data_IF_226077671234
#
_entry.id   IF_226077671234
#
_cell.length_a   1.000
_cell.length_b   1.000
_cell.length_c   1.000
_cell.angle_alpha   90.00
_cell.angle_beta   90.00
_cell.angle_gamma   90.00
#
_symmetry.space_group_name_H-M   'P 1'
#
loop_
_entity.id
_entity.type
_entity.pdbx_description
1 polymer ?
#
# COMPACT_ATOMS: atom_id res chain seq x y z
N UNK A 1 -8.41 67.47 -23.22
CA UNK A 1 -6.94 67.17 -22.87
C UNK A 1 -7.36 65.79 -23.89
N UNK A 2 -6.85 65.35 -25.04
CA UNK A 2 -6.97 64.28 -25.62
C UNK A 2 -5.62 63.18 -24.86
N UNK A 3 -6.70 62.32 -23.95
CA UNK A 3 -5.55 61.50 -23.20
C UNK A 3 -4.52 60.46 -24.21
N UNK A 4 -3.25 60.35 -24.12
CA UNK A 4 -2.50 59.94 -24.52
C UNK A 4 -2.17 58.33 -24.79
N UNK A 5 -3.38 57.83 -23.79
CA UNK A 5 -3.35 56.78 -23.27
C UNK A 5 -3.37 55.49 -23.78
N UNK A 6 -4.41 55.75 -25.26
CA UNK A 6 -5.28 54.74 -25.79
C UNK A 6 -4.05 54.18 -26.61
N UNK A 7 -3.27 54.68 -27.41
CA UNK A 7 -1.76 53.86 -28.33
C UNK A 7 -1.25 52.84 -27.68
N UNK A 8 -0.86 53.28 -26.46
CA UNK A 8 -0.48 52.59 -25.30
C UNK A 8 -0.41 51.31 -24.80
N UNK A 9 -2.07 51.61 -24.24
CA UNK A 9 -2.98 50.46 -23.87
C UNK A 9 -2.88 49.24 -24.99
N UNK A 10 -3.40 49.72 -26.10
CA UNK A 10 -3.50 49.08 -27.57
C UNK A 10 -1.79 48.28 -27.30
N UNK A 11 -0.95 48.86 -27.76
CA UNK A 11 0.41 48.12 -27.95
C UNK A 11 0.59 47.02 -26.87
N UNK A 12 0.20 47.74 -25.57
CA UNK A 12 0.46 46.59 -24.46
C UNK A 12 -0.12 45.66 -24.42
N UNK A 13 -1.23 45.36 -25.01
CA UNK A 13 -2.40 44.37 -25.07
C UNK A 13 -1.83 43.97 -26.23
N UNK A 14 -1.68 43.48 -27.38
CA UNK A 14 -0.96 43.40 -28.56
C UNK A 14 0.27 42.49 -27.90
N UNK A 15 1.62 42.98 -27.33
CA UNK A 15 2.50 42.36 -26.56
C UNK A 15 2.27 41.24 -25.46
N UNK A 16 0.96 41.46 -24.81
CA UNK A 16 0.57 40.53 -23.70
C UNK A 16 -0.45 39.11 -25.03
N UNK A 17 -0.93 39.88 -25.85
CA UNK A 17 -1.57 38.29 -26.77
C UNK A 17 -0.76 37.61 -27.16
N UNK A 18 0.40 38.48 -28.08
CA UNK A 18 1.43 37.86 -28.17
C UNK A 18 2.29 36.74 -27.69
N UNK A 19 2.62 37.20 -26.47
CA UNK A 19 3.35 36.35 -25.21
C UNK A 19 2.95 35.08 -25.13
N UNK A 20 1.39 35.37 -25.26
CA UNK A 20 0.37 34.55 -23.97
C UNK A 20 0.15 33.57 -25.97
N UNK A 21 0.16 34.07 -27.14
CA UNK A 21 0.16 32.68 -28.40
C UNK A 21 1.63 31.90 -28.15
N UNK A 22 2.46 32.81 -28.07
CA UNK A 22 3.96 31.96 -27.54
C UNK A 22 4.03 31.13 -27.14
N UNK A 23 3.20 31.02 -25.64
CA UNK A 23 3.42 30.53 -24.55
C UNK A 23 2.73 29.15 -24.89
N UNK A 24 1.50 29.62 -24.92
CA UNK A 24 0.74 28.30 -25.41
C UNK A 24 1.03 27.47 -26.70
N UNK A 25 1.81 28.06 -28.08
CA UNK A 25 2.43 27.38 -28.90
C UNK A 25 3.43 26.65 -28.22
N UNK A 26 4.37 27.19 -27.68
CA UNK A 26 5.33 26.16 -26.99
C UNK A 26 5.17 25.15 -26.08
N UNK A 27 4.09 24.82 -25.42
CA UNK A 27 3.45 24.69 -24.12
C UNK A 27 3.07 23.24 -25.28
N UNK A 28 2.01 23.33 -26.17
CA UNK A 28 1.71 22.10 -26.83
C UNK A 28 2.77 21.84 -27.96
N UNK A 29 3.63 22.28 -28.54
CA UNK A 29 5.40 21.75 -28.53
C UNK A 29 5.54 20.86 -27.98
N UNK A 30 5.72 20.92 -26.93
CA UNK A 30 6.38 20.20 -25.68
C UNK A 30 5.67 19.36 -25.43
N UNK A 31 4.18 19.08 -25.72
CA UNK A 31 3.00 18.26 -25.36
C UNK A 31 3.58 17.24 -26.50
N UNK A 32 3.52 17.68 -27.61
CA UNK A 32 3.47 17.10 -28.75
C UNK A 32 4.79 16.24 -29.19
N UNK A 33 6.13 17.02 -28.54
CA UNK A 33 7.46 16.10 -28.43
C UNK A 33 7.86 16.13 -27.52
N UNK A 34 7.27 15.07 -26.28
CA UNK A 34 7.91 14.62 -24.76
C UNK A 34 9.43 14.32 -24.71
N UNK A 35 9.82 13.98 -25.57
CA UNK A 35 11.69 13.57 -25.70
C UNK A 35 12.14 14.62 -25.98
N UNK A 36 11.94 15.54 -26.69
CA UNK A 36 12.86 17.12 -26.92
C UNK A 36 13.56 17.47 -25.61
N UNK A 37 14.77 17.99 -25.93
CA UNK A 37 15.69 18.34 -25.06
C UNK A 37 15.43 19.67 -24.40
N UNK A 38 14.36 20.49 -24.34
CA UNK A 38 13.49 21.34 -24.66
C UNK A 38 12.54 21.40 -23.55
N UNK A 39 12.16 20.19 -22.93
CA UNK A 39 11.40 19.76 -22.14
C UNK A 39 11.65 19.46 -20.87
N UNK A 40 11.40 20.74 -19.85
CA UNK A 40 11.95 20.80 -18.86
C UNK A 40 11.52 19.64 -17.41
N UNK A 41 10.50 18.77 -18.66
CA UNK A 41 10.15 17.39 -17.27
C UNK A 41 9.97 16.11 -18.45
N UNK A 42 11.34 15.83 -18.70
CA UNK A 42 10.77 14.74 -19.79
C UNK A 42 10.34 13.51 -19.52
N UNK A 43 9.92 12.20 -19.81
CA UNK A 43 9.55 11.19 -19.71
C UNK A 43 10.76 10.77 -18.94
N UNK A 44 10.77 9.44 -17.90
CA UNK A 44 11.38 8.76 -17.26
C UNK A 44 12.12 8.19 -18.36
N UNK A 45 13.15 7.95 -19.01
CA UNK A 45 14.12 7.27 -19.72
C UNK A 45 13.74 5.68 -19.22
N UNK A 46 13.15 4.39 -19.93
CA UNK A 46 13.16 3.64 -19.31
C UNK A 46 14.60 2.78 -19.50
N UNK A 47 14.34 2.49 -18.24
CA UNK A 47 16.08 1.86 -17.67
C UNK A 47 16.13 0.38 -18.51
N UNK A 48 16.85 0.43 -19.93
CA UNK A 48 17.33 -0.31 -20.34
C UNK A 48 17.88 -1.85 -19.21
N UNK A 49 16.83 -2.55 -19.09
CA UNK A 49 17.08 -3.78 -18.37
C UNK A 49 18.56 -4.54 -19.20
N UNK A 50 19.61 -4.56 -18.28
CA UNK A 50 21.07 -4.98 -18.69
C UNK A 50 20.55 -6.31 -19.47
N UNK A 51 21.23 -6.48 -20.38
CA UNK A 51 21.04 -8.37 -20.97
C UNK A 51 21.06 -9.11 -20.12
N UNK A 52 20.63 -9.75 -19.27
CA UNK A 52 20.94 -10.73 -18.12
C UNK A 52 21.75 -11.69 -18.77
N UNK A 53 23.14 -11.86 -18.88
CA UNK A 53 23.62 -13.18 -19.35
C UNK A 53 22.90 -14.71 -18.78
N UNK A 54 23.07 -15.07 -19.36
CA UNK A 54 22.62 -16.60 -19.23
C UNK A 54 23.07 -17.13 -17.74
N UNK A 55 22.91 -17.45 -16.88
CA UNK A 55 23.91 -17.60 -15.57
C UNK A 55 24.51 -18.47 -16.05
N UNK A 56 25.65 -19.26 -16.35
CA UNK A 56 26.79 -20.37 -15.83
C UNK A 56 25.82 -21.37 -15.30
N UNK A 57 25.54 -22.43 -15.28
CA UNK A 57 25.14 -23.57 -14.14
C UNK A 57 26.55 -23.72 -13.58
N UNK A 58 25.49 -23.35 -12.02
CA UNK A 58 26.51 -23.54 -11.31
C UNK A 58 26.62 -24.97 -10.83
N UNK A 59 28.22 -25.51 -10.26
CA UNK A 59 28.40 -27.19 -10.24
C UNK A 59 27.52 -27.40 -9.08
N UNK A 60 26.29 -28.45 -9.11
CA UNK A 60 25.73 -28.85 -7.86
C UNK A 60 27.13 -29.55 -6.87
N UNK A 61 26.71 -28.25 -5.96
CA UNK A 61 27.39 -28.93 -4.64
C UNK A 61 26.73 -31.01 -4.60
N UNK A 62 27.56 -31.61 -4.62
CA UNK A 62 27.32 -33.26 -4.26
C UNK A 62 26.78 -33.11 -2.64
N UNK A 63 25.70 -33.55 -2.23
CA UNK A 63 25.73 -33.62 -0.57
C UNK A 63 26.34 -34.87 -0.16
N UNK A 64 27.11 -34.07 0.64
CA UNK A 64 28.05 -34.94 1.38
C UNK A 64 27.09 -35.58 2.83
N UNK A 65 27.27 -36.73 2.86
CA UNK A 65 27.20 -38.11 3.41
C UNK A 65 27.24 -37.34 5.13
N UNK A 66 25.43 -37.13 5.64
CA UNK A 66 25.68 -36.62 6.63
C UNK A 66 25.88 -37.73 7.53
N UNK A 67 26.92 -38.02 9.03
CA UNK A 67 27.10 -38.57 9.71
C UNK A 67 25.51 -39.67 10.41
N UNK A 68 25.42 -40.61 10.39
CA UNK A 68 24.36 -41.54 11.28
C UNK A 68 24.51 -41.34 12.70
N UNK A 69 23.01 -40.92 13.32
CA UNK A 69 22.84 -40.60 14.66
C UNK A 69 23.16 -42.06 15.31
N UNK A 70 24.37 -42.15 16.12
CA UNK A 70 24.71 -43.32 17.30
C UNK A 70 23.56 -42.76 18.10
N UNK A 71 22.83 -44.63 17.98
CA UNK A 71 21.95 -44.35 19.48
C UNK A 71 22.73 -44.41 20.69
N UNK A 72 22.73 -43.67 21.47
CA UNK A 72 22.89 -43.70 23.21
C UNK A 72 21.63 -44.69 23.89
N UNK A 73 22.13 -45.37 24.54
CA UNK A 73 21.26 -46.14 25.93
C UNK A 73 20.84 -45.40 26.75
N UNK A 74 19.13 -45.02 26.87
CA UNK A 74 18.45 -44.53 27.55
C UNK A 74 18.61 -45.08 28.74
N UNK A 75 18.80 -45.00 29.76
CA UNK A 75 18.54 -45.43 31.25
C UNK A 75 17.39 -45.13 31.68
N UNK A 76 16.53 -45.98 32.14
CA UNK A 76 14.95 -46.00 32.30
C UNK A 76 15.13 -45.83 34.15
N UNK A 77 14.42 -44.30 34.26
CA UNK A 77 14.62 -43.71 35.36
C UNK A 77 13.14 -43.66 35.96
N UNK A 78 12.87 -44.71 36.96
CA UNK A 78 11.34 -44.61 37.61
C UNK A 78 10.65 -43.79 38.06
N UNK A 79 9.57 -43.58 37.31
CA UNK A 79 9.00 -41.89 37.89
C UNK A 79 8.32 -42.09 39.60
N UNK A 80 8.88 -41.41 40.01
CA UNK A 80 8.56 -40.73 41.47
C UNK A 80 6.97 -40.28 41.57
N UNK A 81 5.70 -40.40 42.14
CA UNK A 81 4.40 -40.13 41.98
C UNK A 81 4.86 -38.39 42.17
N UNK A 82 4.56 -37.18 41.70
CA UNK A 82 4.45 -35.89 41.85
C UNK A 82 3.26 -35.62 43.18
N UNK A 83 3.69 -34.82 44.00
CA UNK A 83 2.66 -33.94 44.89
C UNK A 83 1.49 -33.10 44.60
N UNK A 84 0.52 -33.68 44.88
CA UNK A 84 -1.05 -33.09 44.53
C UNK A 84 -1.01 -31.67 44.44
N UNK A 85 -0.84 -30.82 43.57
CA UNK A 85 -0.62 -29.65 43.42
C UNK A 85 -2.28 -29.22 43.49
N UNK A 86 -2.91 -28.55 44.23
CA UNK A 86 -4.33 -27.90 44.45
C UNK A 86 -4.44 -26.89 43.25
N UNK A 87 -5.69 -27.25 42.82
CA UNK A 87 -6.12 -26.49 41.14
C UNK A 87 -6.04 -24.82 41.39
N UNK A 88 -4.96 -24.55 41.13
CA UNK A 88 -5.42 -22.78 40.83
C UNK A 88 -6.03 -22.26 39.93
N UNK A 89 -7.12 -22.02 40.05
CA UNK A 89 -7.98 -20.94 39.54
C UNK A 89 -7.63 -20.57 38.36
N UNK A 90 -8.19 -20.66 37.22
CA UNK A 90 -8.00 -19.85 35.85
C UNK A 90 -7.65 -18.04 36.16
N UNK A 91 -6.72 -17.94 36.44
CA UNK A 91 -6.89 -16.04 36.44
C UNK A 91 -7.05 -15.74 34.97
N UNK A 92 -8.15 -14.84 34.88
CA UNK A 92 -8.96 -14.42 33.93
C UNK A 92 -7.68 -14.06 33.19
N UNK A 93 -7.18 -14.47 31.66
CA UNK A 93 -6.97 -13.72 30.20
C UNK A 93 -7.13 -12.02 30.70
N UNK A 94 -6.21 -11.11 30.71
CA UNK A 94 -6.89 -9.98 30.39
C UNK A 94 -7.25 -9.43 28.93
N UNK A 95 -8.08 -9.37 28.57
CA UNK A 95 -8.73 -8.97 27.42
C UNK A 95 -7.88 -7.63 26.73
N UNK A 96 -7.22 -7.82 25.33
CA UNK A 96 -6.90 -6.63 25.38
C UNK A 96 -7.54 -5.36 25.30
N UNK A 97 -7.44 -4.45 26.40
CA UNK A 97 -8.15 -3.51 26.52
C UNK A 97 -7.73 -2.39 24.71
N UNK A 98 -8.22 -2.14 24.11
CA UNK A 98 -7.66 -1.68 23.27
C UNK A 98 -7.58 0.16 23.49
N UNK A 99 -6.71 0.43 23.08
CA UNK A 99 -5.40 1.36 23.78
C UNK A 99 -6.57 2.68 23.48
N UNK A 100 -7.23 3.78 24.80
CA UNK A 100 -8.16 4.08 24.55
C UNK A 100 -7.39 5.29 23.65
N UNK A 101 -8.44 5.42 22.73
CA UNK A 101 -8.43 6.89 21.49
C UNK A 101 -8.27 7.74 22.43
N UNK A 102 -7.45 8.55 22.65
CA UNK A 102 -7.99 10.02 23.46
C UNK A 102 -9.03 10.77 22.98
N UNK A 103 -10.22 10.88 23.99
CA UNK A 103 -11.08 11.55 23.60
C UNK A 103 -10.92 13.06 23.29
N UNK A 104 -11.62 13.46 21.70
CA UNK A 104 -11.49 14.60 21.36
C UNK A 104 -10.73 14.35 19.91
N UNK A 105 -9.47 13.58 19.94
CA UNK A 105 -8.95 13.90 18.29
C UNK A 105 -10.15 12.98 17.16
N UNK A 106 -10.80 13.68 16.10
CA UNK A 106 -11.27 13.10 15.60
C UNK A 106 -10.75 13.20 13.86
N UNK A 107 -10.44 12.23 13.50
CA UNK A 107 -9.58 12.27 12.12
C UNK A 107 -10.28 12.81 10.98
N UNK A 108 -9.94 13.18 10.24
CA UNK A 108 -10.31 13.42 8.88
C UNK A 108 -10.62 12.45 7.98
N UNK A 109 -10.26 11.49 8.16
CA UNK A 109 -11.24 10.26 7.34
C UNK A 109 -11.52 9.21 8.17
N UNK A 110 -12.86 8.62 7.71
CA UNK A 110 -12.97 7.79 8.52
C UNK A 110 -13.41 6.34 7.16
N UNK A 111 -13.78 4.84 7.95
CA UNK A 111 -14.49 4.06 6.86
C UNK A 111 -15.20 4.30 6.07
N UNK A 112 -15.64 4.19 4.85
CA UNK A 112 -16.76 4.40 4.24
C UNK A 112 -17.63 2.97 4.39
N UNK A 113 -17.24 1.83 4.27
CA UNK A 113 -18.24 0.75 4.29
C UNK A 113 -16.94 -0.19 4.80
N UNK A 114 -18.30 -1.10 5.97
CA UNK A 114 -17.12 -2.31 6.76
C UNK A 114 -15.89 -2.89 5.22
N UNK A 115 -15.02 -3.88 5.43
CA UNK A 115 -14.13 -4.22 4.86
C UNK A 115 -14.58 -5.65 3.88
N UNK A 116 -14.31 -5.36 2.83
CA UNK A 116 -15.04 -6.22 2.07
C UNK A 116 -14.05 -7.78 1.26
N UNK A 117 -14.52 -8.74 1.78
CA UNK A 117 -13.74 -9.69 0.95
C UNK A 117 -14.20 -10.58 -0.10
N UNK A 118 -13.15 -10.34 -1.44
CA UNK A 118 -13.28 -10.25 -2.69
C UNK A 118 -12.37 -11.32 -3.07
N UNK A 119 -12.59 -11.63 -4.87
CA UNK A 119 -11.15 -12.75 -5.54
C UNK A 119 -10.45 -11.51 -6.37
N UNK A 120 -9.29 -11.75 -5.96
CA UNK A 120 -8.05 -10.95 -6.48
C UNK A 120 -7.80 -10.89 -8.31
N UNK A 121 -8.64 -12.64 -8.44
CA UNK A 121 -8.37 -12.77 -9.89
C UNK A 121 -9.38 -11.43 -10.95
N UNK A 122 -10.18 -10.74 -10.09
CA UNK A 122 -10.96 -9.43 -10.96
C UNK A 122 -10.42 -8.31 -11.34
N UNK A 123 -8.72 -8.30 -10.90
CA UNK A 123 -8.14 -7.37 -11.00
C UNK A 123 -6.87 -7.71 -11.59
N UNK A 124 -6.13 -8.93 -11.11
CA UNK A 124 -4.92 -10.00 -11.14
C UNK A 124 -5.46 -11.68 -12.22
N UNK A 125 -6.11 -11.54 -13.22
CA UNK A 125 -6.96 -12.70 -13.76
C UNK A 125 -5.51 -13.60 -14.07
N UNK A 126 -4.16 -13.36 -14.50
CA UNK A 126 -2.98 -13.70 -14.34
C UNK A 126 -2.37 -14.76 -13.59
N UNK A 127 -2.70 -14.15 -12.24
CA UNK A 127 -2.13 -14.60 -11.28
C UNK A 127 -3.02 -15.25 -10.27
N UNK A 128 -4.15 -15.94 -10.58
CA UNK A 128 -4.70 -16.90 -9.94
C UNK A 128 -5.04 -16.82 -8.54
N UNK A 129 -4.30 -17.75 -7.66
CA UNK A 129 -4.43 -18.11 -6.48
C UNK A 129 -2.96 -17.56 -5.70
N UNK A 130 -2.39 -17.15 -6.80
CA UNK A 130 -0.62 -16.38 -6.42
C UNK A 130 -0.74 -15.31 -6.00
N UNK A 131 -1.50 -14.81 -5.30
CA UNK A 131 -2.07 -13.04 -4.57
C UNK A 131 -2.47 -12.96 -3.18
N UNK A 132 -1.95 -12.50 -2.18
CA UNK A 132 -2.69 -11.64 -1.02
C UNK A 132 -2.75 -10.53 -1.16
N UNK A 133 -3.66 -9.62 -0.99
CA UNK A 133 -3.54 -7.87 -0.50
C UNK A 133 -4.32 -7.16 0.04
N UNK A 134 -4.53 -6.04 -0.28
CA UNK A 134 -5.42 -5.26 0.18
C UNK A 134 -5.52 -4.05 -0.91
N UNK A 135 -7.01 -3.56 -1.17
CA UNK A 135 -6.86 -2.14 -2.15
C UNK A 135 -7.97 -1.40 -1.55
N UNK A 136 -8.14 -0.22 -2.37
CA UNK A 136 -8.99 0.72 -2.26
C UNK A 136 -9.43 2.29 -3.07
N UNK A 137 -10.15 2.40 -2.59
CA UNK A 137 -9.98 4.08 -2.81
C UNK A 137 -10.56 5.01 -1.64
N UNK A 138 -9.94 6.05 -1.71
CA UNK A 138 -10.18 7.63 -0.52
C UNK A 138 -10.90 8.73 -1.61
N UNK A 139 -12.08 8.88 -0.66
CA UNK A 139 -12.65 9.90 -1.22
C UNK A 139 -12.68 11.44 -0.42
N UNK A 140 -12.99 12.57 -0.74
CA UNK A 140 -13.13 13.82 -0.45
C UNK A 140 -14.48 13.62 0.18
N UNK A 141 -14.83 14.95 0.76
CA UNK A 141 -16.04 15.08 1.52
C UNK A 141 -17.52 15.32 0.81
N UNK A 142 -16.89 15.80 -0.67
CA UNK A 142 -17.70 15.68 -2.18
C UNK A 142 -17.95 14.36 -2.72
N UNK A 143 -17.34 13.11 -1.91
CA UNK A 143 -17.37 11.97 -2.66
C UNK A 143 -15.62 12.40 -4.07
N UNK A 144 -15.25 13.11 -4.33
CA UNK A 144 -14.54 13.12 -5.52
C UNK A 144 -13.40 12.22 -4.93
N UNK A 145 -12.81 11.47 -5.84
CA UNK A 145 -11.24 10.99 -5.36
C UNK A 145 -10.35 11.71 -5.00
N UNK A 146 -9.92 11.69 -3.90
CA UNK A 146 -8.96 12.00 -3.19
C UNK A 146 -7.27 11.34 -3.50
N UNK A 147 -6.65 11.86 -4.32
CA UNK A 147 -5.59 11.48 -4.82
C UNK A 147 -4.18 11.76 -4.34
N UNK A 148 -3.21 11.35 -3.82
CA UNK A 148 -1.34 11.68 -3.21
C UNK A 148 -1.72 10.97 -1.67
N UNK A 149 -2.86 10.56 -0.89
CA UNK A 149 -2.52 10.15 -0.05
C UNK A 149 -2.25 8.76 0.63
N UNK A 150 -1.19 8.89 1.83
CA UNK A 150 -0.26 7.93 1.84
C UNK A 150 -1.18 6.65 2.47
N UNK A 151 -1.16 6.06 1.88
CA UNK A 151 -1.62 4.53 2.36
C UNK A 151 -0.70 3.78 3.55
N UNK A 152 -0.86 3.57 4.37
CA UNK A 152 0.13 2.66 5.23
C UNK A 152 -0.49 1.42 5.87
N UNK A 153 0.12 0.14 5.33
CA UNK A 153 -0.38 -1.14 6.11
C UNK A 153 0.78 -1.75 6.87
N UNK A 154 0.69 -2.17 8.12
CA UNK A 154 1.07 -2.54 9.14
C UNK A 154 0.79 -3.95 9.91
N UNK A 155 1.47 -4.48 10.82
CA UNK A 155 0.77 -5.04 11.72
C UNK A 155 2.22 -6.89 10.99
N UNK A 156 1.40 -8.04 11.76
CA UNK A 156 1.76 -9.29 11.43
C UNK A 156 0.82 -10.02 10.05
N UNK A 157 1.66 -10.46 9.81
CA UNK A 157 1.08 -11.95 8.60
C UNK A 157 1.67 -12.94 9.25
N UNK A 158 0.92 -13.81 9.87
CA UNK A 158 1.82 -14.97 10.89
C UNK A 158 3.28 -14.54 11.49
N UNK A 159 4.53 -14.98 11.15
CA UNK A 159 5.60 -13.94 12.35
C UNK A 159 6.06 -13.19 11.07
N UNK A 160 5.71 -12.39 9.70
CA UNK A 160 5.94 -11.54 9.15
C UNK A 160 5.99 -10.37 9.37
N UNK A 161 6.80 -9.68 9.99
CA UNK A 161 6.34 -8.26 9.83
C UNK A 161 5.96 -7.23 8.43
N UNK A 162 5.06 -7.16 8.49
CA UNK A 162 4.12 -6.14 7.55
C UNK A 162 4.45 -4.13 7.59
N UNK A 163 5.24 -3.90 7.20
CA UNK A 163 5.28 -2.39 7.07
C UNK A 163 5.46 -1.49 5.02
N UNK A 164 4.36 -1.54 4.46
CA UNK A 164 4.28 -1.06 3.08
C UNK A 164 3.32 -0.34 3.19
N UNK A 165 3.76 0.82 2.56
CA UNK A 165 3.23 2.01 1.45
C UNK A 165 2.89 1.94 0.19
N UNK A 166 1.85 2.84 -0.08
CA UNK A 166 1.56 3.25 -1.13
C UNK A 166 0.64 4.54 -1.11
N UNK A 167 0.39 4.98 -2.61
CA UNK A 167 -0.48 6.19 -2.55
C UNK A 167 -1.49 6.24 -3.55
N UNK A 168 -2.77 6.95 -2.75
CA UNK A 168 -3.83 6.85 -3.75
C UNK A 168 -3.86 7.59 -4.59
N UNK A 169 -4.73 7.09 -5.44
CA UNK A 169 -4.22 7.26 -7.14
C UNK A 169 -3.41 6.12 -8.13
N UNK A 170 -2.36 5.22 -7.44
CA UNK A 170 -1.63 4.76 -7.83
C UNK A 170 -1.90 3.32 -8.82
N UNK A 171 -2.96 2.92 -7.72
CA UNK A 171 -3.74 1.70 -8.82
C UNK A 171 -5.38 2.17 -9.28
N UNK A 172 -5.35 2.77 -10.64
CA UNK A 172 -6.34 3.13 -11.30
C UNK A 172 -7.30 2.42 -11.72
N UNK A 173 -7.03 0.86 -11.37
CA UNK A 173 -7.93 -0.01 -11.62
C UNK A 173 -8.76 -0.10 -11.01
N UNK A 174 -8.30 -0.21 -9.62
CA UNK A 174 -9.53 0.35 -8.51
C UNK A 174 -10.50 1.64 -8.59
N UNK A 175 -10.15 2.36 -9.66
CA UNK A 175 -10.84 3.95 -9.82
C UNK A 175 -9.41 5.11 -9.60
N UNK A 176 -9.82 5.85 -9.40
CA UNK A 176 -9.17 7.24 -10.04
C UNK A 176 -8.28 7.59 -8.63
N UNK A 177 -8.72 7.22 -7.61
CA UNK A 177 -8.21 7.54 -6.04
C UNK A 177 -7.77 6.03 -5.55
N UNK A 178 -7.62 4.95 -6.11
CA UNK A 178 -7.36 3.70 -6.36
C UNK A 178 -5.99 3.64 -5.67
N UNK A 179 -5.56 2.52 -4.40
CA UNK A 179 -4.46 1.90 -4.06
C UNK A 179 -4.21 0.56 -3.96
N UNK A 180 -3.81 -0.10 -3.98
CA UNK A 180 -2.92 -1.55 -4.09
C UNK A 180 -1.79 -1.64 -2.88
N UNK A 181 -1.89 -2.61 -2.16
CA UNK A 181 -0.38 -3.53 -1.87
C UNK A 181 -0.72 -4.80 -1.83
N UNK A 182 0.15 -5.45 -1.78
CA UNK A 182 0.10 -6.64 -2.14
C UNK A 182 1.09 -7.27 -0.58
N UNK A 183 0.39 -7.97 0.11
CA UNK A 183 0.44 -8.64 1.58
C UNK A 183 1.44 -9.97 1.38
N UNK A 184 0.93 -10.75 0.20
CA UNK A 184 1.88 -12.20 -0.10
C UNK A 184 1.40 -12.71 -1.15
N UNK A 185 2.04 -13.64 -1.50
CA UNK A 185 2.52 -14.60 -3.17
C UNK A 185 1.71 -15.74 -2.73
N UNK A 186 0.40 -15.78 -1.55
CA UNK A 186 -0.31 -16.74 -1.24
C UNK A 186 -1.23 -16.83 -0.31
N UNK A 187 -2.38 -17.19 -0.41
CA UNK A 187 -3.49 -16.33 0.43
C UNK A 187 -3.34 -16.99 1.84
N UNK A 188 -3.36 -16.43 2.78
CA UNK A 188 -2.98 -16.73 3.88
C UNK A 188 -3.84 -15.69 5.55
N UNK A 189 -4.37 -16.57 6.09
CA UNK A 189 -5.49 -16.32 7.26
C UNK A 189 -4.53 -15.38 8.05
N UNK A 190 -5.58 -14.40 8.69
CA UNK A 190 -4.78 -13.44 10.17
C UNK A 190 -6.27 -12.87 10.34
N UNK A 191 -5.99 -12.41 11.70
CA UNK A 191 -7.38 -12.19 12.11
C UNK A 191 -6.70 -11.03 13.02
N UNK A 192 -7.49 -9.68 12.63
CA UNK A 192 -7.14 -8.34 13.38
C UNK A 192 -5.46 -7.95 13.59
N UNK A 193 -4.92 -9.06 13.39
CA UNK A 193 -3.40 -8.61 12.96
C UNK A 193 -3.04 -7.60 12.15
N UNK A 194 -3.42 -7.64 11.21
CA UNK A 194 -2.93 -6.58 10.24
C UNK A 194 -4.12 -5.27 10.31
N UNK A 195 -3.64 -3.79 9.86
CA UNK A 195 -4.30 -2.43 9.75
C UNK A 195 -3.89 -1.78 9.34
N UNK A 196 -4.74 -0.94 8.14
CA UNK A 196 -4.45 0.12 7.38
C UNK A 196 -5.00 1.27 7.98
N UNK A 197 -3.93 2.64 7.58
CA UNK A 197 -4.18 3.73 7.74
C UNK A 197 -4.21 4.94 6.82
N UNK A 198 -4.52 6.01 6.80
CA UNK A 198 -3.97 7.18 5.77
C UNK A 198 -3.47 8.10 6.31
N UNK A 199 -2.46 8.83 5.90
CA UNK A 199 -1.23 9.69 6.49
C UNK A 199 -1.36 10.58 5.74
N UNK A 200 -0.77 11.58 5.44
CA UNK A 200 -0.50 12.78 4.79
C UNK A 200 1.01 12.75 4.31
N UNK A 201 1.77 13.73 3.28
CA UNK A 201 2.72 13.46 3.07
C UNK A 201 3.95 13.85 4.37
N UNK A 202 3.68 14.33 5.47
CA UNK A 202 4.80 14.53 6.72
C UNK A 202 4.26 13.44 7.39
N UNK A 203 3.97 12.18 6.96
CA UNK A 203 3.37 10.84 8.02
C UNK A 203 2.34 11.31 9.16
N UNK A 204 1.93 12.46 9.22
CA UNK A 204 0.54 12.81 10.46
C UNK A 204 -0.71 11.98 10.16
N UNK A 205 -1.45 11.11 10.76
CA UNK A 205 -2.50 10.54 10.80
C UNK A 205 -3.38 11.36 10.30
N UNK A 206 -4.31 10.56 9.50
CA UNK A 206 -5.67 11.47 8.28
C UNK A 206 -6.79 10.59 9.00
N UNK A 207 -6.52 9.46 9.29
CA UNK A 207 -7.78 7.94 9.35
C UNK A 207 -7.04 7.15 10.83
N UNK A 208 -7.98 6.64 11.92
CA UNK A 208 -7.83 5.72 12.84
C UNK A 208 -6.67 4.14 12.00
N UNK A 209 -6.46 3.70 12.72
CA UNK A 209 -5.91 2.41 12.52
C UNK A 209 -7.25 1.58 12.04
N UNK A 210 -7.38 1.10 10.95
CA UNK A 210 -8.47 0.51 10.80
C UNK A 210 -7.92 -1.64 10.98
N UNK A 211 -7.76 -2.07 12.02
CA UNK A 211 -7.80 -3.81 11.56
C UNK A 211 -8.43 -4.26 10.77
N UNK A 212 -7.96 -5.30 10.21
CA UNK A 212 -8.69 -6.07 8.94
C UNK A 212 -8.51 -7.39 9.19
N UNK A 213 -8.99 -8.50 8.80
CA UNK A 213 -8.54 -9.88 8.60
C UNK A 213 -8.07 -10.30 6.91
N UNK A 214 -7.52 -11.37 7.06
CA UNK A 214 -7.22 -12.05 5.81
C UNK A 214 -7.61 -13.25 5.87
N UNK A 215 -8.19 -14.19 4.68
CA UNK A 215 -8.60 -15.73 4.50
C UNK A 215 -7.54 -16.05 3.60
N UNK A 216 -7.03 -17.34 3.73
CA UNK A 216 -6.42 -18.56 3.15
C UNK A 216 -7.51 -18.76 1.49
N UNK A 217 -8.28 -18.69 0.94
CA UNK A 217 -9.43 -18.83 0.23
C UNK A 217 -9.29 -18.02 -0.69
N UNK A 218 -8.69 -18.31 -1.83
CA UNK A 218 -8.68 -17.49 -3.34
C UNK A 218 -9.80 -16.93 -3.78
N UNK A 219 -10.51 -16.98 -3.09
CA UNK A 219 -12.40 -16.11 -3.72
C UNK A 219 -12.60 -15.13 -2.45
N UNK A 220 -11.30 -15.12 -1.62
CA UNK A 220 -11.22 -13.82 -0.58
C UNK A 220 -10.05 -13.29 -0.44
N UNK A 221 -9.15 -13.52 -1.13
CA UNK A 221 -8.01 -13.11 -1.16
C UNK A 221 -7.31 -11.53 -1.35
N UNK A 222 -8.57 -10.72 -2.01
CA UNK A 222 -8.35 -9.34 -1.42
C UNK A 222 -9.46 -9.06 -0.92
N UNK A 223 -8.39 -7.96 0.05
CA UNK A 223 -9.60 -6.86 0.69
C UNK A 223 -9.27 -5.61 0.56
N UNK A 224 -10.70 -5.27 -0.11
CA UNK A 224 -11.33 -3.80 -0.54
C UNK A 224 -11.58 -3.29 0.76
N UNK A 225 -11.04 -1.83 0.82
CA UNK A 225 -10.82 -1.08 2.20
C UNK A 225 -11.41 0.44 1.86
N UNK A 226 -12.50 0.81 2.17
CA UNK A 226 -12.72 2.54 0.95
C UNK A 226 -12.48 3.28 2.10
N UNK A 227 -12.12 4.50 2.24
CA UNK A 227 -12.52 5.72 2.75
C UNK A 227 -12.63 6.80 2.31
N UNK A 228 -13.43 7.47 3.55
CA UNK A 228 -14.18 9.02 3.23
C UNK A 228 -13.60 9.85 4.36
N UNK A 229 -13.64 11.03 3.45
CA UNK A 229 -13.22 12.41 4.49
C UNK A 229 -14.72 12.73 4.62
N UNK A 230 -14.65 12.97 6.30
CA UNK A 230 -15.68 13.19 7.33
C UNK A 230 -15.98 14.75 7.39
N UNK A 231 -14.91 15.55 7.27
CA UNK A 231 -14.52 16.78 7.67
C UNK A 231 -13.14 17.72 7.07
#
# INVERSE_FOLDING_TARGET
VKSSAAPLLNLLTIVVLLATLAAGGFSLWIYLNPTSPLNPLPPPTPVGLAPVDPATPRPSETPSPQPSPTVTATVTTTPTPPPEVMAATPADTPTPVGSPTPAGWSYAFDLQSDPEHIKSTLYHPDLGCEWLGIAGQAFDIRSSPAIGILVQVGGYLGERDIDLNTLTGAAIAYGRSGYELKLADVPYTSNETLWVRLLDQQGIPLSDKIFFDTSNDCEHNLVIINFKQTR
#
